data_IF_957164004765
#
_entry.id   IF_957164004765
#
_cell.length_a   1.000
_cell.length_b   1.000
_cell.length_c   1.000
_cell.angle_alpha   90.00
_cell.angle_beta   90.00
_cell.angle_gamma   90.00
#
_symmetry.space_group_name_H-M   'P 1'
#
loop_
_entity.id
_entity.type
_entity.pdbx_description
1 polymer ?
#
# COMPACT_ATOMS: atom_id res chain seq x y z
N UNK A 1 1.48 -23.24 -25.04
CA UNK A 1 2.09 -21.81 -24.88
C UNK A 1 2.75 -21.49 -24.13
N UNK A 2 4.05 -21.10 -24.27
CA UNK A 2 5.02 -20.83 -23.52
C UNK A 2 4.29 -19.81 -22.68
N UNK A 3 4.90 -19.82 -21.37
CA UNK A 3 4.25 -19.02 -20.11
C UNK A 3 5.29 -17.67 -20.29
N UNK A 4 4.55 -16.34 -20.49
CA UNK A 4 5.44 -15.03 -20.33
C UNK A 4 6.29 -14.87 -18.96
N UNK A 5 7.72 -14.88 -18.75
CA UNK A 5 8.05 -14.56 -17.79
C UNK A 5 7.83 -13.18 -17.33
N UNK A 6 7.14 -12.45 -17.94
CA UNK A 6 6.60 -11.19 -16.98
C UNK A 6 5.42 -11.45 -16.22
N UNK A 7 4.38 -12.45 -16.90
CA UNK A 7 2.88 -12.97 -16.56
C UNK A 7 3.37 -14.18 -14.99
N UNK A 8 4.55 -14.48 -15.29
CA UNK A 8 5.09 -15.44 -14.14
C UNK A 8 5.89 -14.47 -13.14
N UNK A 9 5.78 -13.77 -12.92
CA UNK A 9 6.33 -12.81 -11.65
C UNK A 9 5.58 -12.76 -11.52
N UNK A 10 4.19 -12.34 -11.51
CA UNK A 10 2.79 -11.99 -10.68
C UNK A 10 1.88 -13.57 -9.98
N UNK A 11 2.34 -14.48 -10.83
CA UNK A 11 1.87 -15.41 -10.95
C UNK A 11 2.59 -16.09 -9.36
N UNK A 12 3.96 -16.28 -9.46
CA UNK A 12 4.86 -16.68 -8.18
C UNK A 12 5.11 -16.11 -7.35
N UNK A 13 4.47 -14.42 -7.35
CA UNK A 13 4.45 -13.70 -6.12
C UNK A 13 3.12 -13.23 -5.80
N UNK A 14 1.92 -13.80 -5.59
CA UNK A 14 0.50 -12.94 -5.76
C UNK A 14 0.62 -12.36 -4.17
N UNK A 15 -0.38 -11.22 -4.49
CA UNK A 15 -0.82 -10.39 -3.26
C UNK A 15 -1.47 -11.37 -2.38
N UNK A 16 -1.09 -10.84 -1.01
CA UNK A 16 -1.57 -11.95 0.12
C UNK A 16 -1.99 -10.79 1.35
N UNK A 17 -1.82 -9.65 1.29
CA UNK A 17 -2.23 -8.67 2.28
C UNK A 17 -1.09 -8.24 3.03
N UNK A 18 -0.04 -9.27 2.94
CA UNK A 18 1.06 -8.68 3.61
C UNK A 18 2.42 -8.69 2.88
N UNK A 19 2.09 -8.48 1.40
CA UNK A 19 3.26 -8.59 0.74
C UNK A 19 3.32 -7.10 -0.42
N UNK A 20 2.17 -6.36 -0.16
CA UNK A 20 1.84 -5.16 -0.63
C UNK A 20 3.18 -4.44 -1.52
N UNK A 21 3.92 -4.20 -0.78
CA UNK A 21 5.08 -3.62 -1.49
C UNK A 21 5.93 -4.06 -2.38
N UNK A 22 6.17 -5.34 -2.41
CA UNK A 22 6.99 -6.16 -3.31
C UNK A 22 5.98 -6.78 -4.60
N UNK A 23 4.91 -7.00 -4.08
CA UNK A 23 3.46 -7.20 -4.74
C UNK A 23 3.36 -5.75 -6.27
N UNK A 24 3.06 -4.69 -5.53
CA UNK A 24 2.78 -3.47 -6.81
C UNK A 24 4.38 -3.22 -7.25
N UNK A 25 5.47 -3.61 -6.91
CA UNK A 25 6.33 -3.13 -7.38
C UNK A 25 6.62 -3.88 -8.99
N UNK A 26 6.03 -5.75 -8.67
CA UNK A 26 6.38 -6.63 -9.72
C UNK A 26 5.19 -6.02 -10.83
N UNK A 27 4.13 -5.65 -10.05
CA UNK A 27 2.64 -5.44 -10.80
C UNK A 27 3.28 -3.98 -11.44
N UNK A 28 3.98 -2.94 -11.07
CA UNK A 28 4.47 -2.24 -12.43
C UNK A 28 5.53 -2.17 -13.30
N UNK A 29 6.49 -3.30 -12.87
CA UNK A 29 7.33 -3.85 -13.68
C UNK A 29 6.28 -4.23 -14.98
N UNK A 30 5.04 -5.50 -14.88
CA UNK A 30 4.66 -6.21 -15.95
C UNK A 30 3.51 -4.66 -16.58
N UNK A 31 3.10 -3.63 -15.48
CA UNK A 31 2.18 -2.85 -16.24
C UNK A 31 3.20 -1.66 -17.40
N UNK A 32 4.35 -1.35 -17.27
CA UNK A 32 5.04 -0.57 -17.87
C UNK A 32 5.37 -1.49 -19.37
N UNK A 33 6.00 -2.82 -18.97
CA UNK A 33 5.89 -2.87 -19.62
C UNK A 33 4.79 -3.68 -21.46
N UNK A 34 3.45 -3.51 -20.67
CA UNK A 34 2.46 -3.52 -21.78
C UNK A 34 1.98 -1.59 -21.77
N UNK A 35 2.97 -0.88 -21.46
CA UNK A 35 2.45 0.36 -21.62
C UNK A 35 1.35 0.71 -21.19
N UNK A 36 0.65 0.37 -19.65
CA UNK A 36 -0.56 0.53 -18.74
C UNK A 36 -0.08 1.17 -17.76
N UNK A 37 1.18 1.24 -17.64
CA UNK A 37 1.19 1.70 -16.43
C UNK A 37 1.28 2.99 -15.78
N UNK A 38 0.38 4.06 -16.98
CA UNK A 38 0.12 5.14 -16.28
C UNK A 38 -1.70 5.85 -16.17
N UNK A 39 -2.18 4.02 -16.11
CA UNK A 39 -3.27 3.63 -15.34
C UNK A 39 -3.74 4.10 -14.03
N UNK A 40 -2.24 3.53 -13.67
CA UNK A 40 -2.54 3.54 -11.71
C UNK A 40 -2.03 4.94 -11.24
N UNK A 41 -2.00 5.99 -11.97
CA UNK A 41 -1.67 7.41 -11.42
C UNK A 41 -2.09 8.79 -12.13
N UNK A 42 -2.51 8.12 -13.39
CA UNK A 42 -3.59 8.76 -14.40
C UNK A 42 -5.25 8.61 -14.30
N UNK A 43 -5.87 8.97 -12.82
CA UNK A 43 -7.67 8.89 -12.78
C UNK A 43 -8.27 9.52 -14.28
N UNK A 44 -9.52 9.04 -14.42
CA UNK A 44 -9.73 9.55 -15.61
C UNK A 44 -10.37 10.88 -15.49
N UNK A 45 -10.37 11.17 -16.63
CA UNK A 45 -10.33 13.04 -16.78
C UNK A 45 -11.79 13.05 -16.27
N UNK A 46 -12.10 13.60 -15.33
CA UNK A 46 -13.11 13.32 -14.34
C UNK A 46 -14.60 14.74 -15.15
N UNK A 47 -14.02 15.07 -16.45
CA UNK A 47 -14.85 16.11 -17.14
C UNK A 47 -15.41 15.58 -18.19
N UNK A 48 -16.73 15.58 -18.57
CA UNK A 48 -17.09 15.23 -20.10
C UNK A 48 -17.41 16.79 -20.49
N UNK A 49 -16.08 17.63 -21.18
CA UNK A 49 -16.71 18.59 -21.74
C UNK A 49 -17.94 18.10 -22.68
N UNK A 50 -18.79 18.83 -23.38
CA UNK A 50 -19.35 19.01 -24.39
C UNK A 50 -19.15 18.76 -25.71
N UNK A 51 -17.73 18.88 -26.11
CA UNK A 51 -16.88 18.98 -27.28
C UNK A 51 -15.62 18.87 -27.01
N UNK A 52 -15.26 16.85 -26.74
CA UNK A 52 -14.45 16.45 -27.24
C UNK A 52 -13.98 16.02 -28.74
N UNK A 53 -12.61 16.87 -28.83
CA UNK A 53 -12.15 16.56 -30.09
C UNK A 53 -12.28 15.27 -30.36
N UNK A 54 -12.21 14.58 -31.48
CA UNK A 54 -12.15 13.23 -31.96
C UNK A 54 -11.03 12.11 -31.29
N UNK A 55 -9.74 13.27 -30.83
CA UNK A 55 -8.61 12.43 -30.14
C UNK A 55 -8.27 12.35 -29.17
N UNK A 56 -9.22 13.04 -28.58
CA UNK A 56 -9.69 12.93 -26.97
C UNK A 56 -11.12 11.64 -26.62
N UNK A 57 -11.37 12.25 -27.25
CA UNK A 57 -12.37 10.59 -27.00
C UNK A 57 -11.86 9.22 -27.90
N UNK A 58 -10.81 9.60 -28.11
CA UNK A 58 -9.96 8.21 -28.33
C UNK A 58 -8.88 7.86 -27.31
N UNK A 59 -8.93 9.01 -26.32
CA UNK A 59 -7.76 8.99 -25.31
C UNK A 59 -8.50 8.24 -24.19
N UNK A 60 -9.56 8.77 -23.95
CA UNK A 60 -11.00 8.52 -23.05
C UNK A 60 -11.37 6.69 -23.33
N UNK A 61 -11.41 6.11 -24.03
CA UNK A 61 -12.27 5.14 -24.32
C UNK A 61 -10.62 3.91 -24.64
N UNK A 62 -9.71 4.86 -25.02
CA UNK A 62 -7.76 3.99 -24.34
C UNK A 62 -7.88 3.80 -23.25
N UNK A 63 -8.15 4.69 -22.43
CA UNK A 63 -7.51 4.42 -20.92
C UNK A 63 -8.66 3.81 -20.43
N UNK A 64 -10.34 3.89 -20.31
CA UNK A 64 -11.02 3.04 -20.00
C UNK A 64 -10.85 1.49 -20.40
N UNK A 65 -10.51 0.93 -21.84
CA UNK A 65 -10.07 -0.27 -22.43
C UNK A 65 -8.61 -1.16 -21.11
N UNK A 66 -7.80 0.27 -21.50
CA UNK A 66 -6.54 -0.32 -20.25
C UNK A 66 -6.53 0.13 -18.81
N UNK A 67 -7.91 0.08 -18.22
CA UNK A 67 -8.39 0.39 -17.16
C UNK A 67 -8.97 -0.65 -16.59
N UNK A 68 -9.94 -1.35 -17.87
CA UNK A 68 -10.55 -2.90 -17.67
C UNK A 68 -9.24 -4.47 -17.60
N UNK A 69 -8.02 -3.85 -18.26
CA UNK A 69 -7.41 -4.64 -18.25
C UNK A 69 -6.27 -4.79 -17.01
N UNK A 70 -5.91 -3.62 -16.96
CA UNK A 70 -5.63 -3.68 -15.30
C UNK A 70 -5.90 -4.24 -13.94
N UNK A 71 -7.45 -3.99 -13.96
CA UNK A 71 -8.53 -4.38 -12.86
C UNK A 71 -7.89 -6.09 -13.29
N UNK A 72 -8.39 -6.55 -14.42
CA UNK A 72 -7.71 -7.86 -14.72
C UNK A 72 -6.46 -8.57 -13.88
N UNK A 73 -5.75 -8.33 -14.45
CA UNK A 73 -4.19 -8.26 -14.18
C UNK A 73 -4.44 -7.96 -12.33
N UNK A 74 -4.80 -7.25 -12.26
CA UNK A 74 -4.55 -7.31 -10.54
C UNK A 74 -5.11 -8.02 -9.99
N UNK A 75 -6.64 -8.52 -10.35
CA UNK A 75 -7.32 -9.43 -9.73
C UNK A 75 -6.91 -11.18 -9.80
N UNK A 76 -6.44 -11.09 -11.54
CA UNK A 76 -5.93 -12.48 -11.36
C UNK A 76 -4.23 -12.84 -10.86
N UNK A 77 -3.58 -11.50 -9.99
CA UNK A 77 -2.17 -11.42 -9.62
C UNK A 77 -2.64 -11.29 -7.82
N UNK A 78 -4.27 -11.53 -7.31
CA UNK A 78 -4.32 -11.79 -5.94
C UNK A 78 -4.36 -13.45 -5.95
N UNK A 79 -4.07 -14.10 -4.22
CA UNK A 79 -4.11 -15.30 -3.98
C UNK A 79 -5.99 -15.74 -3.98
N UNK A 80 -6.71 -16.56 -3.96
CA UNK A 80 -7.72 -17.12 -4.59
C UNK A 80 -9.46 -16.37 -3.10
N UNK A 81 -8.29 -16.38 -1.91
CA UNK A 81 -9.03 -16.06 -1.01
C UNK A 81 -9.43 -14.37 -1.01
N UNK A 82 -8.25 -13.74 -1.00
CA UNK A 82 -8.28 -12.22 -1.35
C UNK A 82 -8.97 -11.90 -2.54
N UNK A 83 -8.66 -12.51 -4.15
CA UNK A 83 -9.48 -12.05 -5.03
C UNK A 83 -11.12 -12.09 -4.78
N UNK A 84 -11.94 -13.50 -4.06
CA UNK A 84 -13.18 -13.11 -3.53
C UNK A 84 -13.69 -11.85 -2.67
N UNK A 85 -12.55 -11.18 -2.10
CA UNK A 85 -13.05 -9.74 -1.24
C UNK A 85 -13.18 -8.81 -2.35
N UNK A 86 -12.54 -8.86 -3.41
CA UNK A 86 -12.05 -7.55 -4.59
C UNK A 86 -12.85 -7.93 -5.31
N UNK A 87 -13.88 -9.11 -6.11
CA UNK A 87 -14.66 -9.47 -7.23
C UNK A 87 -15.63 -8.46 -7.82
N UNK A 88 -16.35 -8.04 -6.29
CA UNK A 88 -17.20 -6.76 -6.77
C UNK A 88 -16.47 -5.31 -7.14
N UNK A 89 -15.64 -5.12 -7.11
CA UNK A 89 -14.67 -3.51 -7.34
C UNK A 89 -14.66 -3.89 -8.91
N UNK A 90 -15.23 -2.59 -8.99
CA UNK A 90 -14.88 -2.65 -11.24
C UNK A 90 -13.97 -1.42 -11.47
N UNK A 91 -13.40 -0.67 -10.75
CA UNK A 91 -12.12 0.69 -10.50
C UNK A 91 -11.12 0.06 -10.01
N UNK A 92 -9.88 0.46 -10.96
CA UNK A 92 -8.55 0.31 -10.27
C UNK A 92 -8.25 1.30 -8.66
N UNK A 93 -9.08 2.18 -8.78
CA UNK A 93 -8.85 2.76 -8.05
C UNK A 93 -9.83 3.02 -6.75
N UNK A 94 -10.56 2.17 -7.04
CA UNK A 94 -11.27 1.37 -5.56
C UNK A 94 -10.37 0.22 -4.99
N UNK A 95 -10.28 -0.88 -6.29
CA UNK A 95 -9.01 -2.00 -5.54
C UNK A 95 -8.21 -1.16 -4.96
N UNK A 96 -7.02 -0.49 -5.32
CA UNK A 96 -5.43 0.19 -4.90
C UNK A 96 -5.86 0.95 -3.37
N UNK A 97 -7.10 1.16 -3.34
CA UNK A 97 -7.83 2.49 -2.19
C UNK A 97 -7.92 1.10 -1.22
N UNK A 98 -8.66 -0.03 -1.35
CA UNK A 98 -8.87 -0.90 -0.57
C UNK A 98 -7.73 -1.72 -0.17
N UNK A 99 -6.69 -1.71 -1.21
CA UNK A 99 -5.71 -2.67 -0.43
C UNK A 99 -4.34 -1.85 0.26
N UNK A 100 -4.54 -0.43 -0.09
CA UNK A 100 -3.83 0.48 0.53
C UNK A 100 -4.44 0.33 2.14
N UNK A 101 -5.62 0.56 2.24
CA UNK A 101 -6.43 0.83 3.66
C UNK A 101 -5.84 -0.64 4.37
N UNK A 102 -6.08 -1.94 3.87
CA UNK A 102 -6.00 -3.45 4.23
C UNK A 102 -4.65 -3.22 4.72
N UNK A 103 -3.38 -2.99 4.08
CA UNK A 103 -1.96 -2.93 4.09
C UNK A 103 -1.67 -1.88 5.22
N UNK A 104 -2.66 -1.06 5.62
CA UNK A 104 -1.91 0.21 6.64
C UNK A 104 -2.58 0.10 7.81
N UNK A 105 -3.58 -1.35 8.10
CA UNK A 105 -4.15 -1.35 9.43
C UNK A 105 -3.68 -2.37 10.30
N UNK A 106 -2.36 -3.39 9.55
CA UNK A 106 -1.69 -3.89 10.77
C UNK A 106 -0.75 -2.92 11.31
N UNK A 107 -0.28 -1.82 10.48
CA UNK A 107 0.44 -1.24 11.08
C UNK A 107 0.22 0.35 11.83
N UNK A 108 -1.33 0.20 11.59
CA UNK A 108 -2.08 1.10 12.36
C UNK A 108 -2.18 0.76 13.53
N UNK A 109 -2.36 -0.51 13.83
CA UNK A 109 -2.76 -1.26 14.88
C UNK A 109 -1.31 -1.58 16.02
N UNK A 110 -0.40 -1.50 15.23
CA UNK A 110 0.80 -1.92 15.86
C UNK A 110 1.67 -0.79 16.01
N UNK A 111 1.65 0.64 15.38
CA UNK A 111 1.75 1.69 15.96
C UNK A 111 1.04 2.45 16.91
N UNK A 112 -0.23 2.23 17.26
CA UNK A 112 -1.33 2.63 18.52
C UNK A 112 -0.70 2.14 19.22
N UNK A 113 -0.49 0.59 19.31
CA UNK A 113 0.05 -0.11 20.53
C UNK A 113 1.67 -0.18 21.01
N UNK A 114 2.47 0.26 19.71
CA UNK A 114 3.81 0.90 20.18
C UNK A 114 3.57 1.94 21.19
N UNK A 115 2.95 3.03 20.57
CA UNK A 115 2.60 4.49 20.79
C UNK A 115 2.57 4.32 22.40
N UNK A 116 1.25 3.83 22.31
CA UNK A 116 0.73 3.38 23.91
C UNK A 116 1.57 2.75 24.81
N UNK A 117 2.78 1.95 24.32
CA UNK A 117 3.77 1.42 25.24
C UNK A 117 4.57 2.19 25.41
N UNK A 118 5.23 2.92 24.29
CA UNK A 118 5.84 4.25 24.82
C UNK A 118 5.67 5.12 25.74
N UNK A 119 4.30 5.65 25.43
CA UNK A 119 4.03 6.63 26.97
C UNK A 119 3.54 6.34 28.28
N UNK A 120 3.58 4.27 27.99
CA UNK A 120 3.19 4.16 29.44
C UNK A 120 4.21 4.02 29.76
N UNK A 121 5.21 3.63 29.13
CA UNK A 121 6.92 3.27 29.77
C UNK A 121 7.30 3.90 31.05
N UNK A 122 7.03 4.11 32.50
CA UNK A 122 7.82 4.87 33.17
C UNK A 122 8.38 3.75 34.08
N UNK A 123 9.97 4.99 34.58
CA UNK A 123 10.82 5.12 34.71
C UNK A 123 10.43 4.12 36.65
N UNK A 124 10.70 2.58 36.61
CA UNK A 124 10.15 2.24 37.83
C UNK A 124 10.98 2.90 38.91
N UNK A 125 10.56 3.23 40.26
CA UNK A 125 11.37 3.00 41.55
C UNK A 125 12.53 2.05 41.99
N UNK A 126 13.77 2.26 41.76
CA UNK A 126 14.76 1.24 42.13
C UNK A 126 14.91 -0.20 40.46
N UNK A 127 14.06 0.70 39.23
CA UNK A 127 14.68 0.09 37.91
C UNK A 127 15.78 0.57 37.67
N UNK A 128 16.91 -0.33 36.79
CA UNK A 128 18.13 0.45 36.42
C UNK A 128 17.83 1.55 35.24
N UNK A 129 18.07 2.70 35.14
CA UNK A 129 17.81 3.83 34.02
C UNK A 129 18.73 3.66 32.61
N UNK A 130 19.85 2.65 32.67
CA UNK A 130 20.17 2.11 31.55
C UNK A 130 19.07 1.37 30.67
N UNK A 131 18.45 0.07 31.31
CA UNK A 131 17.80 -0.82 31.22
C UNK A 131 16.72 0.08 30.52
N UNK A 132 15.70 0.81 31.30
CA UNK A 132 14.92 1.58 30.66
C UNK A 132 14.90 2.53 29.19
N UNK A 133 16.46 3.38 29.27
CA UNK A 133 16.90 4.14 28.15
C UNK A 133 16.67 3.02 26.95
N UNK A 134 17.65 1.53 27.33
CA UNK A 134 17.58 0.78 25.91
C UNK A 134 16.03 0.36 25.51
N UNK A 135 14.99 -0.08 26.67
CA UNK A 135 13.71 -0.59 26.20
C UNK A 135 13.40 0.64 25.62
N UNK A 136 13.31 2.58 25.81
CA UNK A 136 12.86 3.48 25.17
C UNK A 136 13.34 3.18 23.86
N UNK A 137 14.71 3.34 23.56
CA UNK A 137 15.57 3.46 22.09
C UNK A 137 15.06 2.47 21.09
N UNK A 138 14.49 0.89 22.06
CA UNK A 138 13.85 -0.12 21.11
C UNK A 138 12.36 0.45 20.42
N UNK A 139 11.83 1.08 21.24
CA UNK A 139 10.14 1.20 21.01
C UNK A 139 10.75 3.09 19.81
N UNK A 140 11.36 3.87 19.93
CA UNK A 140 11.63 4.64 18.92
C UNK A 140 11.86 3.73 17.86
N UNK A 141 13.17 3.52 17.31
CA UNK A 141 13.33 2.36 16.29
C UNK A 141 12.38 1.66 15.65
N UNK A 142 11.22 0.93 16.77
CA UNK A 142 9.73 0.92 16.17
C UNK A 142 9.23 1.46 15.83
N UNK A 143 9.06 2.57 16.04
CA UNK A 143 7.79 3.29 15.75
C UNK A 143 8.54 4.61 14.03
N UNK A 144 9.94 4.24 14.00
CA UNK A 144 9.96 5.08 12.94
C UNK A 144 10.20 3.98 11.89
N UNK A 145 10.48 2.86 12.01
CA UNK A 145 10.48 1.64 11.18
C UNK A 145 8.48 1.59 10.57
N UNK A 146 7.99 2.19 11.34
CA UNK A 146 6.50 2.06 11.23
C UNK A 146 5.61 3.34 10.27
N UNK A 147 6.58 4.40 10.16
CA UNK A 147 6.68 5.69 10.05
C UNK A 147 5.61 6.78 10.94
N UNK A 148 5.57 6.02 11.96
CA UNK A 148 4.68 6.66 13.20
C UNK A 148 5.45 7.71 13.78
N UNK A 149 4.69 9.21 12.69
CA UNK A 149 5.60 10.20 13.06
C UNK A 149 5.23 10.32 14.94
N UNK A 150 6.63 10.57 15.62
CA UNK A 150 6.41 11.17 17.63
C UNK A 150 7.07 12.46 16.92
N UNK A 151 5.53 13.31 17.60
CA UNK A 151 5.67 14.69 17.93
C UNK A 151 6.90 14.97 18.58
N UNK A 152 7.71 16.41 18.09
CA UNK A 152 9.44 16.07 18.73
C UNK A 152 8.52 16.73 20.47
N UNK A 153 7.32 17.09 21.11
CA UNK A 153 7.26 17.75 22.19
C UNK A 153 6.83 16.15 23.05
N UNK A 154 7.09 15.18 22.30
CA UNK A 154 6.43 13.44 23.62
C UNK A 154 8.19 12.97 23.87
N UNK A 155 9.18 13.38 22.49
CA UNK A 155 10.56 13.09 22.94
C UNK A 155 11.37 13.56 24.14
N UNK A 156 11.14 14.94 24.20
CA UNK A 156 11.90 14.93 25.69
C UNK A 156 11.32 14.68 26.97
N UNK A 157 10.24 14.46 27.49
CA UNK A 157 9.19 14.48 28.89
C UNK A 157 9.00 12.46 28.92
N UNK A 158 9.43 11.85 27.94
CA UNK A 158 9.59 10.56 27.97
C UNK A 158 10.95 9.53 28.50
N UNK A 159 11.69 10.12 27.98
CA UNK A 159 13.35 9.98 27.93
C UNK A 159 14.24 10.12 29.17
N UNK A 160 14.22 11.16 29.63
CA UNK A 160 14.57 11.97 31.00
C UNK A 160 13.78 11.57 32.11
#
# INVERSE_FOLDING_TARGET
>A
MSKNPLTMVLETKKFNDTNYNNWLRNLRIVLNFEEQGYVLNRPPSSALPEDFSPKEHLMFKKWHEDNRKVCNIILASMSNDIRKQYDKLDSISSIMLRMSDVCSVPDRHIRYATKKSFSGTKLAKGSSEQSHRVKMLSLVEKLEGLKAGLDNHTYIHEIL
#
